data_IF_586440744950
#
_entry.id   IF_586440744950
#
_cell.length_a   1.000
_cell.length_b   1.000
_cell.length_c   1.000
_cell.angle_alpha   90.00
_cell.angle_beta   90.00
_cell.angle_gamma   90.00
#
_symmetry.space_group_name_H-M   'P 1'
#
loop_
_entity.id
_entity.type
_entity.pdbx_description
1 polymer ?
#
# COMPACT_ATOMS: atom_id res chain seq x y z
N UNK A 1 28.13 -49.58 -84.85
CA UNK A 1 28.19 -49.30 -83.69
C UNK A 1 27.93 -47.41 -83.50
N UNK A 2 27.64 -46.70 -84.00
CA UNK A 2 27.60 -45.17 -82.64
C UNK A 2 26.54 -44.87 -82.82
N UNK A 3 24.96 -45.17 -83.22
CA UNK A 3 23.78 -45.14 -82.86
C UNK A 3 23.26 -45.12 -81.16
N UNK A 4 23.83 -46.78 -80.69
CA UNK A 4 22.87 -46.91 -79.35
C UNK A 4 24.17 -46.10 -78.30
N UNK A 5 25.39 -45.78 -78.40
CA UNK A 5 26.17 -44.81 -77.44
C UNK A 5 25.63 -43.81 -77.63
N UNK A 6 25.10 -43.42 -79.02
CA UNK A 6 24.81 -41.91 -79.26
C UNK A 6 23.01 -41.50 -78.08
N UNK A 7 22.35 -42.23 -78.13
CA UNK A 7 21.57 -42.76 -77.55
C UNK A 7 20.94 -42.71 -75.96
N UNK A 8 22.25 -43.44 -75.53
CA UNK A 8 22.64 -43.47 -74.19
C UNK A 8 22.98 -42.23 -73.58
N UNK A 9 23.30 -41.36 -74.83
CA UNK A 9 24.34 -40.53 -74.43
C UNK A 9 23.40 -39.22 -74.05
N UNK A 10 22.18 -39.69 -74.86
CA UNK A 10 20.97 -38.20 -75.16
C UNK A 10 20.15 -38.40 -73.89
N UNK A 11 20.17 -39.66 -73.46
CA UNK A 11 19.31 -40.41 -72.26
C UNK A 11 19.70 -39.43 -70.70
N UNK A 12 21.21 -39.25 -71.17
CA UNK A 12 21.91 -39.11 -69.62
C UNK A 12 21.70 -37.48 -69.85
N UNK A 13 21.91 -36.87 -70.68
CA UNK A 13 22.06 -35.71 -70.88
C UNK A 13 20.68 -34.85 -70.34
N UNK A 14 19.34 -35.41 -71.26
CA UNK A 14 17.72 -35.26 -70.62
C UNK A 14 18.12 -35.50 -68.80
N UNK A 15 17.96 -36.41 -68.30
CA UNK A 15 18.15 -36.86 -67.36
C UNK A 15 18.72 -35.64 -66.34
N UNK A 16 19.77 -35.28 -66.58
CA UNK A 16 20.69 -34.06 -65.90
C UNK A 16 20.33 -32.48 -66.31
N UNK A 17 19.77 -32.67 -67.75
CA UNK A 17 18.69 -31.02 -68.01
C UNK A 17 17.37 -31.31 -66.77
N UNK A 18 16.53 -32.45 -67.01
CA UNK A 18 15.49 -32.68 -66.13
C UNK A 18 15.89 -32.37 -64.48
N UNK A 19 16.63 -32.66 -64.18
CA UNK A 19 17.34 -32.64 -62.73
C UNK A 19 17.59 -31.27 -62.45
N UNK A 20 18.11 -30.52 -63.16
CA UNK A 20 18.56 -28.79 -63.47
C UNK A 20 17.57 -28.52 -63.18
N UNK A 21 16.44 -28.33 -64.20
CA UNK A 21 14.94 -28.01 -63.97
C UNK A 21 13.96 -27.89 -62.77
N UNK A 22 14.40 -29.08 -62.28
CA UNK A 22 13.86 -29.54 -61.33
C UNK A 22 14.75 -28.74 -59.74
N UNK A 23 16.13 -28.74 -59.60
CA UNK A 23 16.24 -28.07 -58.59
C UNK A 23 15.99 -26.22 -58.75
N UNK A 24 16.11 -25.75 -60.15
CA UNK A 24 15.80 -24.44 -60.36
C UNK A 24 14.52 -24.21 -59.78
N UNK A 25 13.25 -24.93 -60.15
CA UNK A 25 12.09 -24.79 -59.53
C UNK A 25 11.97 -24.78 -57.85
N UNK A 26 12.87 -26.14 -57.37
CA UNK A 26 12.96 -25.65 -56.09
C UNK A 26 13.47 -24.90 -55.31
N UNK A 27 14.40 -24.07 -56.10
CA UNK A 27 15.14 -22.60 -55.62
C UNK A 27 13.99 -21.72 -55.60
N UNK A 28 13.39 -21.65 -57.08
CA UNK A 28 12.12 -20.54 -56.55
C UNK A 28 11.29 -20.68 -55.83
N UNK A 29 10.86 -22.04 -55.55
CA UNK A 29 9.60 -21.72 -54.66
C UNK A 29 10.24 -21.82 -53.21
N UNK A 30 11.77 -21.82 -53.03
CA UNK A 30 12.66 -21.44 -51.62
C UNK A 30 12.72 -19.91 -51.55
N UNK A 31 13.16 -18.99 -52.68
CA UNK A 31 12.69 -17.72 -52.96
C UNK A 31 11.32 -17.10 -53.15
N UNK A 32 10.24 -17.65 -53.07
CA UNK A 32 9.18 -16.94 -52.85
C UNK A 32 8.96 -17.34 -51.09
N UNK A 33 9.28 -18.54 -50.31
CA UNK A 33 8.99 -18.55 -48.79
C UNK A 33 10.04 -17.12 -48.53
N UNK A 34 11.24 -17.05 -48.82
CA UNK A 34 12.19 -15.93 -48.53
C UNK A 34 11.59 -14.62 -48.61
N UNK A 35 11.01 -14.40 -49.52
CA UNK A 35 10.12 -13.23 -49.56
C UNK A 35 8.26 -12.84 -48.63
N UNK A 36 8.31 -14.36 -48.48
CA UNK A 36 7.23 -14.65 -47.29
C UNK A 36 7.85 -13.62 -46.26
N UNK A 37 8.89 -14.68 -45.73
CA UNK A 37 9.79 -14.21 -44.54
C UNK A 37 10.07 -12.82 -44.66
N UNK A 38 10.41 -12.43 -45.51
CA UNK A 38 10.70 -11.08 -45.35
C UNK A 38 9.71 -9.72 -45.00
N UNK A 39 8.47 -10.51 -45.75
CA UNK A 39 7.36 -9.76 -45.23
C UNK A 39 6.38 -9.87 -44.19
N UNK A 40 6.80 -10.81 -43.45
CA UNK A 40 6.46 -11.09 -42.12
C UNK A 40 7.51 -10.56 -41.33
N UNK A 41 8.45 -10.48 -41.43
CA UNK A 41 9.17 -9.46 -40.78
C UNK A 41 8.98 -7.89 -40.60
N UNK A 42 9.04 -7.54 -41.56
CA UNK A 42 8.59 -6.40 -42.08
C UNK A 42 7.05 -6.18 -41.47
N UNK A 43 6.00 -7.13 -41.42
CA UNK A 43 4.76 -6.45 -40.56
C UNK A 43 5.12 -6.45 -39.33
N UNK A 44 5.56 -7.56 -38.92
CA UNK A 44 5.83 -7.63 -37.79
C UNK A 44 6.71 -6.24 -36.47
N UNK A 45 7.73 -5.80 -37.34
CA UNK A 45 8.73 -4.69 -37.23
C UNK A 45 7.42 -3.10 -36.87
N UNK A 46 6.76 -2.89 -38.39
CA UNK A 46 5.41 -2.41 -38.30
C UNK A 46 4.50 -2.36 -37.03
N UNK A 47 4.05 -3.49 -36.49
CA UNK A 47 3.37 -3.65 -35.26
C UNK A 47 3.83 -3.30 -34.37
N UNK A 48 5.28 -3.57 -33.82
CA UNK A 48 6.07 -3.00 -32.90
C UNK A 48 6.24 -1.32 -32.92
N UNK A 49 6.44 -1.14 -34.42
CA UNK A 49 6.29 0.72 -34.21
C UNK A 49 4.98 1.09 -33.44
N UNK A 50 4.02 0.49 -33.41
CA UNK A 50 2.62 1.57 -33.63
C UNK A 50 2.30 0.81 -31.43
N UNK A 51 3.31 -0.55 -31.26
CA UNK A 51 3.12 -0.47 -29.62
C UNK A 51 3.20 0.42 -28.96
N UNK A 52 2.43 0.75 -27.55
CA UNK A 52 2.52 1.99 -26.87
C UNK A 52 2.75 0.53 -26.17
N UNK A 53 3.40 1.75 -24.20
CA UNK A 53 3.29 1.25 -23.38
C UNK A 53 2.69 1.81 -22.03
N UNK A 54 2.06 1.26 -21.31
CA UNK A 54 1.07 2.36 -19.78
C UNK A 54 2.10 2.88 -18.99
N UNK A 55 2.36 4.25 -19.10
CA UNK A 55 2.65 4.59 -17.81
C UNK A 55 2.46 4.97 -16.56
N UNK A 56 2.79 4.99 -15.52
CA UNK A 56 2.45 5.72 -13.73
C UNK A 56 2.95 6.42 -13.54
N UNK A 57 2.38 7.61 -13.30
CA UNK A 57 3.03 9.06 -12.96
C UNK A 57 3.15 9.08 -11.64
N UNK A 58 3.79 9.37 -10.86
CA UNK A 58 4.21 9.99 -9.69
C UNK A 58 4.59 11.26 -9.42
N UNK A 59 4.62 11.82 -8.09
CA UNK A 59 5.25 12.82 -7.85
C UNK A 59 6.16 12.57 -6.43
N UNK A 60 7.74 13.22 -6.93
CA UNK A 60 8.42 13.35 -5.39
C UNK A 60 8.19 14.33 -4.24
N UNK A 61 8.93 13.91 -3.32
CA UNK A 61 8.88 15.14 -2.00
C UNK A 61 8.71 16.69 -2.55
N UNK A 62 9.61 17.13 -3.36
CA UNK A 62 9.78 17.93 -4.60
C UNK A 62 8.54 18.81 -5.24
N UNK A 63 7.59 17.72 -5.82
CA UNK A 63 6.62 17.93 -6.51
C UNK A 63 7.38 17.31 -8.10
N UNK A 64 8.25 16.80 -8.37
CA UNK A 64 8.93 16.34 -9.67
C UNK A 64 8.12 15.60 -10.08
N UNK A 65 7.63 15.12 -11.24
CA UNK A 65 6.99 14.14 -12.07
C UNK A 65 8.18 13.00 -12.31
N UNK A 66 8.01 11.64 -12.06
CA UNK A 66 8.68 10.54 -11.57
C UNK A 66 7.75 9.93 -12.98
N UNK A 67 8.26 9.06 -13.99
CA UNK A 67 7.47 8.27 -14.90
C UNK A 67 7.93 7.11 -14.50
N UNK A 68 7.19 5.50 -14.07
CA UNK A 68 7.55 4.41 -14.43
C UNK A 68 6.40 4.08 -15.01
N UNK A 69 7.03 2.70 -15.70
CA UNK A 69 6.10 1.68 -16.08
C UNK A 69 4.59 1.37 -15.68
N UNK A 70 3.75 1.38 -16.11
CA UNK A 70 2.61 0.63 -15.33
C UNK A 70 2.10 -0.64 -14.94
N UNK A 71 2.51 -1.29 -13.70
CA UNK A 71 2.91 -2.28 -13.31
C UNK A 71 1.65 -2.48 -11.99
N UNK A 72 1.42 -3.68 -11.67
CA UNK A 72 0.39 -3.39 -10.48
C UNK A 72 1.30 -3.34 -8.67
N UNK A 73 2.84 -3.92 -9.03
CA UNK A 73 3.47 -3.40 -8.19
C UNK A 73 3.60 -1.74 -8.04
N UNK A 74 4.19 -1.02 -9.18
CA UNK A 74 3.76 0.28 -9.11
C UNK A 74 2.74 1.07 -8.71
N UNK A 75 1.98 0.58 -8.93
CA UNK A 75 0.31 0.68 -8.11
C UNK A 75 0.41 0.64 -6.94
N UNK A 76 0.64 -0.54 -6.03
CA UNK A 76 0.59 -0.88 -4.76
C UNK A 76 1.65 -0.51 -3.93
N UNK A 77 2.88 0.13 -4.59
CA UNK A 77 3.75 0.67 -3.53
C UNK A 77 3.42 2.27 -2.99
N UNK A 78 3.08 2.51 -1.63
CA UNK A 78 2.98 3.93 -1.16
C UNK A 78 3.96 4.84 -1.06
N UNK A 79 3.79 6.12 -1.96
CA UNK A 79 4.45 7.15 -1.81
C UNK A 79 3.79 8.46 -1.25
N UNK A 80 4.11 9.17 -1.18
CA UNK A 80 4.02 10.50 -0.60
C UNK A 80 3.21 11.44 -2.36
N UNK A 81 2.17 12.06 -2.01
CA UNK A 81 1.41 12.83 -2.67
C UNK A 81 0.43 12.01 -4.12
N UNK A 82 0.57 10.66 -3.90
CA UNK A 82 0.28 9.74 -4.74
C UNK A 82 -1.42 9.45 -4.51
N UNK A 83 -2.39 9.01 -5.73
CA UNK A 83 -3.53 8.79 -5.70
C UNK A 83 -3.60 6.78 -5.50
N UNK A 84 -4.25 6.58 -4.02
CA UNK A 84 -4.43 5.37 -4.37
C UNK A 84 -5.48 4.35 -4.87
N UNK A 85 -4.31 3.25 -5.89
CA UNK A 85 -5.20 2.22 -7.10
C UNK A 85 -5.50 1.09 -6.10
N UNK A 86 -6.36 0.61 -7.02
CA UNK A 86 -7.16 -1.06 -6.78
C UNK A 86 -7.32 -1.64 -8.06
N UNK A 87 -6.83 -2.63 -7.88
CA UNK A 87 -7.03 -3.66 -9.76
C UNK A 87 -7.75 -4.91 -8.74
N UNK A 88 -9.42 -4.54 -9.47
CA UNK A 88 -10.35 -5.99 -9.13
C UNK A 88 -10.96 -6.23 -9.84
N UNK A 89 -11.43 -7.66 -10.19
CA UNK A 89 -11.02 -8.42 -10.84
C UNK A 89 -13.11 -8.48 -10.78
N UNK A 90 -13.26 -8.99 -11.68
CA UNK A 90 -14.64 -9.62 -12.16
C UNK A 90 -15.88 -10.19 -10.71
N UNK A 91 -15.20 -10.84 -10.12
CA UNK A 91 -15.86 -10.72 -8.92
C UNK A 91 -15.73 -10.19 -7.66
N UNK A 92 -15.21 -8.56 -7.94
CA UNK A 92 -15.31 -7.74 -6.94
C UNK A 92 -14.30 -7.89 -5.97
N UNK A 93 -13.21 -8.87 -5.93
CA UNK A 93 -12.42 -8.85 -5.08
C UNK A 93 -10.86 -8.34 -5.69
N UNK A 94 -10.75 -6.71 -4.57
CA UNK A 94 -9.00 -6.55 -4.88
C UNK A 94 -7.71 -7.47 -5.21
N UNK A 95 -7.29 -7.46 -6.22
CA UNK A 95 -6.09 -8.19 -6.14
C UNK A 95 -4.76 -7.78 -6.05
N UNK A 96 -4.70 -8.27 -4.87
CA UNK A 96 -3.18 -7.99 -3.82
C UNK A 96 -1.91 -8.84 -4.10
N UNK A 97 -0.48 -8.52 -3.63
CA UNK A 97 0.30 -9.16 -3.88
C UNK A 97 0.29 -9.95 -2.54
N UNK A 98 1.33 -11.05 -2.55
CA UNK A 98 1.12 -12.36 -1.30
C UNK A 98 1.89 -11.34 -0.21
N UNK A 99 2.55 -10.82 -0.49
CA UNK A 99 2.98 -9.99 1.05
C UNK A 99 2.26 -9.06 1.81
N UNK A 100 1.22 -8.53 0.93
CA UNK A 100 0.23 -7.57 1.22
C UNK A 100 -0.67 -8.62 2.06
N UNK A 101 -1.42 -10.13 1.48
CA UNK A 101 -2.59 -10.76 1.65
C UNK A 101 -1.76 -11.18 2.66
N UNK A 102 -0.44 -11.75 3.41
CA UNK A 102 0.57 -12.27 4.18
C UNK A 102 0.30 -11.16 5.28
N UNK A 103 0.58 -10.16 5.51
CA UNK A 103 0.66 -9.29 6.49
C UNK A 103 -1.08 -9.38 7.14
N UNK A 104 -1.79 -9.12 6.25
CA UNK A 104 -3.46 -8.91 6.38
C UNK A 104 -3.63 -10.30 7.20
N UNK A 105 -3.09 -11.53 6.88
CA UNK A 105 -3.87 -12.73 7.10
C UNK A 105 -3.29 -13.11 8.80
N UNK A 106 -1.70 -12.51 9.07
CA UNK A 106 -1.46 -12.54 9.78
C UNK A 106 -1.66 -11.55 11.63
N UNK A 107 -1.92 -10.20 10.76
CA UNK A 107 -2.56 -9.34 11.49
C UNK A 107 -3.95 -9.82 12.20
N UNK A 108 -4.21 -9.74 13.80
CA UNK A 108 -5.00 -9.39 14.16
C UNK A 108 -6.40 -8.59 14.29
N UNK A 109 -5.64 -7.32 14.23
CA UNK A 109 -6.08 -6.47 14.30
C UNK A 109 -5.82 -5.01 13.43
N UNK A 110 -6.00 -3.97 12.93
CA UNK A 110 -5.83 -2.72 12.37
C UNK A 110 -4.12 -2.03 13.05
N UNK A 111 -3.97 -2.45 14.05
CA UNK A 111 -2.84 -1.80 14.31
C UNK A 111 -1.40 -2.54 14.24
N UNK A 112 -1.80 -3.89 14.68
CA UNK A 112 -0.87 -5.16 13.95
C UNK A 112 -0.79 -5.32 12.44
N UNK A 113 -1.65 -4.47 11.73
CA UNK A 113 -1.35 -4.99 10.26
C UNK A 113 -0.29 -3.36 9.54
N UNK A 114 -0.43 -2.07 10.42
CA UNK A 114 0.19 -0.86 10.40
C UNK A 114 1.43 -1.35 10.62
N UNK A 115 1.45 -1.85 11.85
CA UNK A 115 3.05 -2.32 12.43
C UNK A 115 3.86 -3.18 11.98
N UNK A 116 3.19 -3.99 10.37
CA UNK A 116 3.97 -4.83 9.67
C UNK A 116 4.59 -3.72 8.50
N UNK A 117 4.13 -2.66 8.17
CA UNK A 117 4.31 -1.60 7.23
C UNK A 117 5.52 -0.88 8.14
N UNK A 118 5.49 -0.91 9.12
CA UNK A 118 6.57 -0.03 10.60
C UNK A 118 5.87 1.32 11.01
N UNK A 119 4.90 1.25 10.71
CA UNK A 119 3.70 1.95 11.10
C UNK A 119 3.44 2.20 12.61
N UNK A 120 3.99 2.81 13.82
CA UNK A 120 3.64 2.76 15.39
C UNK A 120 2.78 3.89 15.40
N UNK A 121 1.92 3.63 16.61
CA UNK A 121 1.14 4.58 17.36
C UNK A 121 2.63 5.54 18.26
N UNK A 122 2.28 7.02 18.33
CA UNK A 122 2.99 7.99 18.70
C UNK A 122 2.19 8.97 19.61
N UNK A 123 2.61 9.48 20.73
CA UNK A 123 2.15 10.61 21.19
C UNK A 123 2.03 11.91 20.20
N UNK A 124 1.01 12.43 20.00
CA UNK A 124 0.71 13.78 19.25
C UNK A 124 1.93 14.95 19.82
N UNK A 125 2.16 15.23 20.84
CA UNK A 125 2.75 15.89 21.47
C UNK A 125 4.13 15.15 22.03
N UNK A 126 5.30 15.60 22.05
CA UNK A 126 6.31 14.94 22.89
C UNK A 126 6.45 15.29 24.26
N UNK A 127 5.54 16.28 24.74
CA UNK A 127 5.78 16.83 26.13
C UNK A 127 4.73 15.72 26.50
N UNK A 128 3.78 15.42 26.07
CA UNK A 128 2.69 14.32 26.70
C UNK A 128 3.42 12.77 26.60
N UNK A 129 4.17 12.69 25.91
CA UNK A 129 5.31 11.25 25.58
C UNK A 129 6.06 11.53 26.64
N UNK A 130 7.09 12.32 27.06
CA UNK A 130 7.43 12.52 27.84
C UNK A 130 7.07 12.40 29.44
N UNK A 131 5.80 13.25 30.05
CA UNK A 131 5.39 13.34 30.98
C UNK A 131 4.12 11.97 31.10
N UNK A 132 3.46 11.09 30.62
CA UNK A 132 3.36 9.89 30.36
C UNK A 132 4.51 8.88 30.82
N UNK A 133 5.86 9.17 30.20
CA UNK A 133 6.51 7.94 31.09
C UNK A 133 7.04 8.64 32.19
N UNK A 134 7.15 9.67 32.83
CA UNK A 134 7.28 10.01 34.25
C UNK A 134 6.15 9.50 35.16
N UNK A 135 5.02 9.89 34.62
CA UNK A 135 3.77 8.78 35.62
C UNK A 135 3.84 7.78 35.71
N UNK A 136 4.12 6.74 34.34
CA UNK A 136 4.64 5.79 34.68
C UNK A 136 5.82 4.65 35.31
N UNK A 137 6.77 5.67 36.06
CA UNK A 137 8.40 5.55 36.06
C UNK A 137 7.91 5.90 37.55
N UNK A 138 9.54 5.07 38.72
CA UNK A 138 9.27 5.35 39.84
C UNK A 138 10.47 6.73 39.96
N UNK A 139 10.62 7.49 41.16
CA UNK A 139 11.19 8.40 41.14
C UNK A 139 12.62 7.66 41.00
N UNK A 140 13.01 6.66 41.52
CA UNK A 140 14.84 6.49 41.22
C UNK A 140 14.89 6.03 39.62
N UNK A 141 13.68 6.66 38.74
CA UNK A 141 14.38 6.48 37.12
C UNK A 141 14.27 7.63 36.85
N UNK A 142 13.77 8.94 37.56
CA UNK A 142 13.13 10.23 37.62
C UNK A 142 11.32 10.56 37.16
N UNK A 143 10.88 9.33 37.65
CA UNK A 143 9.25 9.43 37.25
C UNK A 143 8.63 9.95 38.53
N UNK A 144 7.36 9.76 39.09
CA UNK A 144 6.50 9.63 40.08
C UNK A 144 5.36 8.78 40.31
N UNK A 145 5.68 7.51 39.93
CA UNK A 145 4.98 6.56 39.72
C UNK A 145 4.79 5.75 41.43
N UNK A 146 5.59 6.23 41.96
CA UNK A 146 5.63 5.46 43.71
C UNK A 146 5.26 6.47 44.58
N UNK A 147 5.25 8.02 44.50
CA UNK A 147 4.64 8.77 44.93
C UNK A 147 2.53 8.86 45.03
N UNK A 148 2.19 8.08 43.90
CA UNK A 148 1.31 7.62 43.79
C UNK A 148 1.13 6.21 44.27
N UNK A 149 1.38 5.19 44.27
CA UNK A 149 1.46 4.08 44.37
C UNK A 149 1.77 4.33 46.23
N UNK A 150 2.59 5.49 47.14
CA UNK A 150 2.34 5.35 48.34
C UNK A 150 1.11 6.11 48.64
N UNK A 151 0.77 7.07 48.22
CA UNK A 151 -0.33 7.81 48.68
C UNK A 151 -1.34 6.60 48.77
N UNK A 152 -1.88 6.05 47.63
CA UNK A 152 -2.67 5.04 47.60
C UNK A 152 -2.93 3.92 48.52
N UNK A 153 -1.39 3.24 49.25
CA UNK A 153 -1.17 2.91 50.43
C UNK A 153 -1.77 3.16 51.42
N UNK A 154 -1.21 4.79 51.86
CA UNK A 154 -1.68 5.41 52.84
C UNK A 154 -3.05 5.77 53.09
N UNK A 155 -3.62 6.14 51.87
CA UNK A 155 -5.02 6.14 52.19
C UNK A 155 -5.88 5.17 52.52
N UNK A 156 -5.68 3.94 52.10
CA UNK A 156 -6.15 2.62 51.78
C UNK A 156 -5.83 2.46 53.69
N UNK A 157 -4.68 2.55 54.42
CA UNK A 157 -4.29 2.46 55.69
C UNK A 157 -5.25 3.14 56.33
N UNK A 158 -5.38 4.47 56.17
CA UNK A 158 -6.76 5.13 57.04
C UNK A 158 -8.16 4.43 56.81
N UNK A 159 -8.35 3.92 55.89
CA UNK A 159 -9.42 3.31 55.60
C UNK A 159 -9.55 2.22 56.42
N UNK A 160 -8.43 1.47 57.11
CA UNK A 160 -9.09 0.36 57.85
C UNK A 160 -8.76 0.82 59.40
N UNK A 161 -8.58 2.12 59.81
CA UNK A 161 -8.49 2.94 60.77
C UNK A 161 -9.74 3.21 61.28
N UNK A 162 -10.82 3.85 59.96
CA UNK A 162 -11.52 4.41 60.37
C UNK A 162 -13.04 3.35 59.75
N UNK A 163 -14.16 4.08 60.37
CA UNK A 163 -15.75 3.37 60.36
C UNK A 163 -16.58 4.03 59.75
N UNK A 164 -17.45 3.38 59.07
CA UNK A 164 -18.65 4.53 58.50
C UNK A 164 -19.65 5.25 59.35
N UNK A 165 -19.35 4.87 60.54
CA UNK A 165 -19.82 6.08 61.42
C UNK A 165 -19.00 6.85 62.02
N UNK A 166 -17.54 6.90 61.72
CA UNK A 166 -16.58 8.16 61.94
C UNK A 166 -16.71 8.88 61.21
N UNK A 167 -16.86 8.49 59.90
CA UNK A 167 -17.04 9.83 58.77
C UNK A 167 -18.61 9.89 58.89
N UNK A 168 -19.92 9.49 59.45
CA UNK A 168 -20.93 9.94 59.53
C UNK A 168 -20.79 11.15 60.55
N UNK A 169 -20.44 10.77 61.63
CA UNK A 169 -20.43 11.47 62.84
C UNK A 169 -19.49 12.91 62.70
N UNK A 170 -18.41 12.79 61.97
CA UNK A 170 -17.36 13.82 61.74
C UNK A 170 -17.81 14.79 60.50
N UNK A 171 -18.77 14.38 60.00
CA UNK A 171 -19.43 15.07 58.31
C UNK A 171 -20.48 16.24 59.14
N UNK A 172 -21.61 15.33 60.38
CA UNK A 172 -22.57 15.95 60.63
C UNK A 172 -21.74 17.09 61.46
N UNK A 173 -20.57 16.89 62.27
CA UNK A 173 -19.92 17.40 63.14
C UNK A 173 -19.43 18.94 62.42
N UNK A 174 -18.80 18.92 61.16
CA UNK A 174 -18.32 19.58 60.19
C UNK A 174 -19.32 20.33 59.55
N UNK A 175 -20.77 20.05 59.18
CA UNK A 175 -21.66 20.36 59.00
C UNK A 175 -22.18 21.46 59.28
N UNK A 176 -22.48 21.20 60.84
CA UNK A 176 -23.04 22.19 62.30
C UNK A 176 -21.75 22.77 62.23
N UNK A 177 -20.68 23.29 62.24
CA UNK A 177 -19.69 24.12 62.78
C UNK A 177 -19.63 25.43 61.39
N UNK A 178 -19.68 24.98 60.03
CA UNK A 178 -19.73 25.61 58.99
C UNK A 178 -21.08 26.54 58.86
N UNK A 179 -22.21 25.63 59.16
CA UNK A 179 -23.74 26.31 59.39
C UNK A 179 -23.95 27.39 60.08
N UNK A 180 -23.12 26.99 61.38
CA UNK A 180 -23.35 28.11 62.58
C UNK A 180 -22.25 29.17 62.33
N UNK A 181 -20.84 28.97 61.51
CA UNK A 181 -20.15 30.03 60.96
C UNK A 181 -20.46 31.00 60.02
N UNK A 182 -21.18 30.36 59.31
CA UNK A 182 -21.94 31.17 58.24
C UNK A 182 -22.83 32.12 58.68
N UNK A 183 -23.89 31.50 59.48
CA UNK A 183 -25.06 32.48 60.46
C UNK A 183 -24.32 33.43 61.36
N UNK A 184 -22.85 33.03 61.87
CA UNK A 184 -22.38 34.25 62.43
C UNK A 184 -21.80 35.41 61.60
N UNK A 185 -21.32 34.84 59.94
CA UNK A 185 -20.75 35.78 59.50
C UNK A 185 -22.00 37.05 58.89
N UNK A 186 -22.91 35.93 58.23
CA UNK A 186 -23.95 36.69 57.92
C UNK A 186 -24.35 38.08 58.77
N UNK A 187 -24.66 37.55 59.92
CA UNK A 187 -25.43 38.31 60.85
C UNK A 187 -24.17 39.84 61.31
N UNK A 188 -23.09 39.24 61.10
CA UNK A 188 -22.31 40.80 61.42
C UNK A 188 -22.04 41.45 59.91
N UNK A 189 -22.23 41.09 58.59
CA UNK A 189 -22.03 41.79 57.64
C UNK A 189 -23.40 42.48 57.55
N UNK A 190 -24.34 42.01 57.76
CA UNK A 190 -26.44 43.12 57.75
C UNK A 190 -26.28 43.94 58.77
N UNK A 191 -24.97 43.39 59.80
CA UNK A 191 -24.87 44.68 60.82
C UNK A 191 -24.10 45.92 60.43
N UNK A 192 -23.48 45.40 59.59
CA UNK A 192 -22.05 46.05 59.02
C UNK A 192 -22.78 47.31 57.80
N UNK A 193 -23.79 46.66 57.05
CA UNK A 193 -24.49 46.95 55.55
C UNK A 193 -25.96 48.04 56.71
N UNK A 194 -26.68 47.62 57.87
CA UNK A 194 -27.00 48.78 58.48
C UNK A 194 -26.30 49.72 59.28
N UNK A 195 -24.72 49.88 58.92
CA UNK A 195 -24.03 51.75 58.93
C UNK A 195 -23.03 51.06 60.93
N UNK A 196 -23.31 49.99 61.11
CA UNK A 196 -22.29 49.53 62.27
C UNK A 196 -21.03 49.45 62.28
N UNK A 197 -19.85 49.55 62.35
CA UNK A 197 -18.43 49.59 62.13
C UNK A 197 -18.48 48.25 63.05
N UNK A 198 -17.80 47.01 62.07
CA UNK A 198 -17.69 45.82 63.06
C UNK A 198 -16.42 45.33 62.10
N UNK A 199 -15.38 44.63 62.63
CA UNK A 199 -14.47 44.02 61.89
C UNK A 199 -15.17 42.57 61.30
N UNK A 200 -15.34 42.07 60.69
CA UNK A 200 -15.64 40.83 59.91
C UNK A 200 -14.62 39.49 59.87
N UNK A 201 -12.89 40.33 59.41
CA UNK A 201 -11.88 39.37 59.05
C UNK A 201 -11.64 38.45 59.37
N UNK A 202 -11.95 38.25 60.84
CA UNK A 202 -11.71 36.98 62.04
C UNK A 202 -12.77 35.80 61.91
N UNK A 203 -14.46 36.34 61.03
CA UNK A 203 -15.14 35.95 60.90
C UNK A 203 -15.20 35.25 59.63
N UNK A 204 -14.61 35.77 58.71
CA UNK A 204 -14.51 35.21 57.65
C UNK A 204 -13.31 34.14 57.34
N UNK A 205 -12.78 34.34 58.24
CA UNK A 205 -11.43 33.13 58.49
C UNK A 205 -11.79 32.20 59.16
N UNK A 206 -12.90 32.18 59.92
CA UNK A 206 -13.75 31.24 60.87
C UNK A 206 -14.67 30.01 60.04
N UNK A 207 -15.12 31.12 59.27
CA UNK A 207 -15.81 30.58 57.86
C UNK A 207 -15.36 29.58 57.00
N UNK A 208 -13.92 30.39 56.78
CA UNK A 208 -13.37 29.90 55.52
C UNK A 208 -12.84 28.33 56.20
N UNK A 209 -12.06 28.61 57.17
CA UNK A 209 -11.73 27.10 57.85
C UNK A 209 -12.82 26.25 58.11
N UNK A 210 -13.92 26.69 58.69
CA UNK A 210 -15.13 25.85 58.64
C UNK A 210 -15.76 25.18 57.25
N UNK A 211 -15.60 25.76 56.71
CA UNK A 211 -16.37 25.17 55.27
C UNK A 211 -14.86 24.30 54.64
N UNK A 212 -13.31 24.34 54.82
CA UNK A 212 -12.81 23.68 53.88
C UNK A 212 -12.66 22.26 55.02
N UNK A 213 -12.91 22.52 56.18
CA UNK A 213 -13.87 21.12 57.22
C UNK A 213 -14.14 20.45 56.69
N UNK A 214 -15.67 21.06 56.78
CA UNK A 214 -16.53 20.42 55.70
C UNK A 214 -16.71 20.07 54.67
N UNK A 215 -15.71 20.80 53.77
CA UNK A 215 -15.66 20.34 52.07
C UNK A 215 -14.75 18.80 52.15
N UNK A 216 -13.99 18.84 53.10
CA UNK A 216 -13.54 17.72 53.04
C UNK A 216 -14.26 16.51 53.42
N UNK A 217 -15.09 16.41 53.99
CA UNK A 217 -16.03 15.70 54.76
C UNK A 217 -17.56 15.56 53.44
N UNK A 218 -17.45 15.71 52.41
CA UNK A 218 -18.48 15.82 50.94
C UNK A 218 -18.65 14.16 50.66
N UNK A 219 -17.23 13.91 50.65
CA UNK A 219 -17.58 12.57 50.49
C UNK A 219 -16.47 11.32 51.15
N UNK A 220 -17.30 10.61 51.70
CA UNK A 220 -16.12 9.07 51.95
C UNK A 220 -14.67 9.71 51.65
N UNK A 221 -14.41 9.47 50.49
CA UNK A 221 -13.35 9.37 49.85
C UNK A 221 -12.49 10.95 50.06
N UNK A 222 -13.01 12.02 49.72
CA UNK A 222 -11.80 13.46 50.26
C UNK A 222 -11.81 13.43 51.57
N UNK A 223 -12.73 12.48 52.31
CA UNK A 223 -12.31 12.54 54.16
C UNK A 223 -11.59 11.77 54.48
N UNK A 224 -11.34 10.82 53.98
CA UNK A 224 -10.49 9.76 54.10
C UNK A 224 -8.72 10.30 53.12
N UNK A 225 -8.98 10.15 52.35
CA UNK A 225 -7.75 11.17 52.09
C UNK A 225 -7.13 12.77 52.61
N UNK A 226 -8.16 13.32 53.56
CA UNK A 226 -7.70 14.28 54.70
C UNK A 226 -7.41 13.83 55.86
N UNK A 227 -7.67 12.27 56.20
CA UNK A 227 -7.05 12.17 57.38
C UNK A 227 -5.54 11.48 56.32
N UNK A 228 -5.12 10.46 55.65
CA UNK A 228 -3.95 10.31 55.11
C UNK A 228 -2.72 11.78 54.77
N UNK A 229 -3.77 12.75 54.55
CA UNK A 229 -2.96 14.25 53.88
C UNK A 229 -1.98 14.81 55.14
N UNK A 230 -2.76 14.66 56.33
CA UNK A 230 -2.30 15.29 57.65
C UNK A 230 -1.75 14.49 58.88
N UNK A 231 -0.91 14.75 59.35
CA UNK A 231 -0.66 14.54 60.70
C UNK A 231 -0.42 15.48 61.77
N UNK A 232 0.03 14.85 63.33
CA UNK A 232 0.01 16.56 64.09
C UNK A 232 1.57 16.17 64.75
N UNK A 233 2.02 17.13 64.74
CA UNK A 233 3.52 17.61 65.43
C UNK A 233 3.30 17.52 67.04
N UNK A 234 4.58 17.62 67.74
CA UNK A 234 4.69 17.27 69.16
C UNK A 234 4.21 18.88 69.50
N UNK A 235 3.86 19.78 68.92
CA UNK A 235 3.32 21.27 69.29
C UNK A 235 2.01 20.94 69.11
N UNK A 236 1.24 20.50 68.77
CA UNK A 236 -0.11 19.63 68.22
C UNK A 236 -0.37 20.50 67.16
N UNK A 237 0.35 21.00 66.30
CA UNK A 237 0.34 21.91 64.87
C UNK A 237 -0.03 20.31 64.03
N UNK A 238 -1.19 20.77 62.66
CA UNK A 238 -1.21 19.69 62.00
C UNK A 238 -0.08 20.69 60.47
N UNK A 239 0.70 19.20 60.19
CA UNK A 239 1.12 19.34 59.72
C UNK A 239 1.33 18.58 58.60
N UNK A 240 1.34 18.35 56.94
CA UNK A 240 1.43 17.35 56.25
C UNK A 240 1.96 16.40 56.00
N UNK A 241 1.80 15.08 54.99
CA UNK A 241 2.59 13.88 55.42
C UNK A 241 3.60 14.14 54.44
N UNK A 242 4.42 13.23 54.23
CA UNK A 242 5.64 13.11 53.06
C UNK A 242 4.74 12.66 51.73
N UNK A 243 4.20 11.22 51.84
CA UNK A 243 3.57 11.14 50.93
C UNK A 243 2.21 12.05 50.33
N UNK A 244 1.26 12.50 50.84
CA UNK A 244 1.21 13.89 50.59
C UNK A 244 1.63 14.58 49.48
N UNK A 245 2.90 15.40 50.40
CA UNK A 245 3.80 16.30 49.77
C UNK A 245 4.21 15.98 47.90
N UNK A 246 4.70 14.13 48.52
CA UNK A 246 4.80 13.82 47.06
C UNK A 246 3.90 13.67 45.48
N UNK A 247 2.96 12.93 45.92
CA UNK A 247 1.54 12.97 45.08
C UNK A 247 0.89 14.37 44.63
N UNK A 248 1.30 15.47 44.91
CA UNK A 248 1.17 16.70 44.65
C UNK A 248 1.67 16.74 43.21
N UNK A 249 3.12 16.36 43.36
CA UNK A 249 3.87 16.61 41.99
C UNK A 249 3.57 15.77 40.88
N UNK A 250 2.80 14.34 41.16
CA UNK A 250 2.33 13.12 40.50
C UNK A 250 1.04 13.88 39.71
N UNK A 251 0.12 14.47 40.64
CA UNK A 251 -1.60 15.06 39.91
C UNK A 251 -1.03 16.56 39.49
N UNK A 252 -0.02 17.26 39.68
CA UNK A 252 0.50 18.36 38.98
C UNK A 252 1.13 17.93 37.36
N UNK A 253 2.11 17.15 37.81
CA UNK A 253 2.24 16.32 36.48
C UNK A 253 0.99 16.25 35.19
N UNK A 254 0.07 15.10 36.08
CA UNK A 254 -1.05 14.58 35.75
C UNK A 254 -1.96 15.72 34.96
N UNK A 255 -2.28 17.10 35.74
CA UNK A 255 -2.94 18.28 35.47
C UNK A 255 -2.45 18.71 34.04
N UNK A 256 -0.71 19.12 33.72
CA UNK A 256 0.22 19.59 32.54
C UNK A 256 -0.24 18.54 31.68
N UNK A 257 -0.06 17.20 31.82
CA UNK A 257 -0.50 15.98 30.77
C UNK A 257 -2.17 16.29 30.12
N UNK A 258 -2.72 16.70 30.97
CA UNK A 258 -4.30 16.98 30.57
C UNK A 258 -4.59 18.36 29.98
N UNK A 259 -3.76 19.06 30.30
CA UNK A 259 -3.97 20.53 30.23
C UNK A 259 -3.69 20.64 28.54
N UNK A 260 -2.14 19.90 28.19
CA UNK A 260 -2.09 19.80 26.85
C UNK A 260 -2.82 19.19 25.75
N UNK A 261 -3.23 17.57 26.38
CA UNK A 261 -4.02 16.97 26.24
C UNK A 261 -5.28 17.76 25.33
N UNK A 262 -6.01 18.69 26.21
CA UNK A 262 -7.05 19.44 25.80
C UNK A 262 -6.53 20.72 24.92
N UNK A 263 -5.82 21.24 24.95
CA UNK A 263 -4.86 22.24 24.10
C UNK A 263 -5.29 21.44 22.79
N UNK A 264 -4.37 20.25 22.63
CA UNK A 264 -4.68 19.57 21.20
C UNK A 264 -6.32 18.89 20.80
N UNK A 265 -7.14 19.24 21.44
CA UNK A 265 -8.72 19.11 21.26
C UNK A 265 -8.96 17.59 21.74
N UNK A 266 -8.37 16.95 22.25
CA UNK A 266 -8.04 15.69 22.54
C UNK A 266 -9.16 15.50 24.05
N UNK A 267 -9.83 14.66 24.01
CA UNK A 267 -11.00 13.83 24.84
C UNK A 267 -10.74 12.66 25.31
N UNK A 268 -10.54 12.21 24.89
CA UNK A 268 -10.17 10.51 25.21
C UNK A 268 -8.43 10.49 25.38
N UNK A 269 -7.63 9.28 25.86
CA UNK A 269 -6.26 9.16 25.80
C UNK A 269 -6.08 8.31 24.94
N UNK A 270 -6.82 7.77 23.67
CA UNK A 270 -6.50 7.02 22.40
C UNK A 270 -6.84 8.16 21.87
N UNK A 271 -7.22 9.52 21.82
CA UNK A 271 -7.33 10.91 21.16
C UNK A 271 -6.09 11.37 21.25
N UNK A 272 -4.87 10.90 22.39
CA UNK A 272 -3.48 11.98 22.19
C UNK A 272 -2.30 10.88 21.41
N UNK A 273 -3.23 9.78 21.06
CA UNK A 273 -2.45 9.45 19.95
C UNK A 273 -2.30 9.56 18.83
N UNK A 274 -1.18 9.44 17.44
CA UNK A 274 -1.30 9.69 16.43
C UNK A 274 -0.72 8.81 15.50
N UNK A 275 -0.41 8.33 14.04
CA UNK A 275 1.36 7.33 13.84
C UNK A 275 1.92 7.85 12.86
N UNK A 276 3.26 7.35 12.99
CA UNK A 276 4.47 7.73 13.27
C UNK A 276 4.57 8.25 11.70
N UNK A 277 3.63 7.67 10.64
CA UNK A 277 3.40 8.36 9.25
C UNK A 277 2.21 8.39 8.91
N UNK A 278 1.78 9.75 9.27
CA UNK A 278 0.37 9.82 8.71
C UNK A 278 -0.59 9.27 7.27
N UNK A 279 0.44 9.99 6.84
CA UNK A 279 0.01 9.84 5.19
C UNK A 279 0.10 7.94 4.95
N UNK A 280 0.97 7.34 5.29
CA UNK A 280 1.60 5.93 5.24
C UNK A 280 0.35 5.49 5.77
N UNK A 281 0.21 5.71 7.39
CA UNK A 281 -0.80 4.74 8.14
C UNK A 281 -2.35 5.11 6.87
N UNK A 282 -2.59 6.44 6.97
CA UNK A 282 -4.13 6.26 5.93
C UNK A 282 -3.99 5.61 5.02
N UNK A 283 -2.68 5.21 3.58
CA UNK A 283 -2.49 4.74 2.84
C UNK A 283 -2.99 2.24 3.32
N UNK A 284 -2.24 2.36 4.26
CA UNK A 284 -2.43 1.27 4.75
C UNK A 284 -3.67 0.92 5.43
N UNK A 285 -4.45 1.10 6.28
CA UNK A 285 -5.80 1.81 6.79
C UNK A 285 -6.29 1.85 5.65
N UNK A 286 -6.74 2.15 4.56
CA UNK A 286 -7.66 2.18 3.33
C UNK A 286 -7.06 0.30 3.13
N UNK A 287 -6.13 0.20 2.82
CA UNK A 287 -6.10 -1.00 2.37
C UNK A 287 -6.55 -2.41 3.70
N UNK A 288 -6.01 -1.95 4.61
CA UNK A 288 -6.95 -2.99 5.52
C UNK A 288 -8.50 -2.96 5.64
N UNK A 289 -9.20 -2.17 5.42
CA UNK A 289 -10.61 -2.03 4.75
C UNK A 289 -10.75 -2.39 3.56
N UNK A 290 -10.27 -1.94 2.46
CA UNK A 290 -10.79 -3.20 1.50
C UNK A 290 -10.49 -4.87 1.23
N UNK A 291 -9.51 -5.16 2.15
CA UNK A 291 -9.60 -6.46 2.51
C UNK A 291 -10.23 -7.07 3.47
N UNK A 292 -10.84 -6.27 4.41
CA UNK A 292 -11.50 -6.89 5.71
C UNK A 292 -13.06 -6.44 5.53
N UNK A 293 -13.03 -5.51 4.43
CA UNK A 293 -15.00 -5.23 4.24
C UNK A 293 -15.02 -3.95 5.50
N UNK A 294 -16.13 -3.78 5.33
CA UNK A 294 -16.67 -2.94 6.18
C UNK A 294 -16.37 -2.57 7.99
N UNK A 295 -15.73 -4.05 8.34
CA UNK A 295 -15.62 -3.64 10.04
C UNK A 295 -14.63 -3.39 10.73
N UNK A 296 -14.18 -2.87 11.56
CA UNK A 296 -13.26 -2.60 12.31
C UNK A 296 -12.15 -3.26 12.65
N UNK A 297 -12.79 -4.53 13.21
CA UNK A 297 -12.82 -5.56 13.75
C UNK A 297 -12.69 -6.50 12.12
N UNK A 298 -11.38 -7.75 12.58
CA UNK A 298 -10.90 -8.78 11.54
C UNK A 298 -12.53 -9.48 11.22
N UNK A 299 -12.70 -9.55 9.67
CA UNK A 299 -14.11 -9.97 9.61
C UNK A 299 -14.01 -11.52 9.08
N UNK A 300 -14.97 -12.71 9.14
CA UNK A 300 -14.59 -13.27 8.74
C UNK A 300 -14.87 -14.12 7.10
N UNK A 301 -15.64 -12.82 6.02
CA UNK A 301 -15.31 -12.32 5.16
C UNK A 301 -13.56 -11.87 4.66
N UNK A 302 -13.20 -11.51 5.31
CA UNK A 302 -11.20 -10.64 5.17
C UNK A 302 -10.72 -11.95 5.44
N UNK A 303 -11.21 -12.86 6.75
CA UNK A 303 -9.86 -13.92 7.11
C UNK A 303 -10.42 -15.31 5.87
N UNK A 304 -11.80 -15.22 5.55
CA UNK A 304 -11.72 -16.50 4.93
C UNK A 304 -11.13 -15.65 3.32
N UNK A 305 -10.52 -14.72 2.82
CA UNK A 305 -9.99 -14.31 1.76
C UNK A 305 -11.11 -13.59 0.69
N UNK A 306 -12.50 -13.56 0.81
CA UNK A 306 -13.46 -13.28 0.07
C UNK A 306 -13.61 -12.15 -0.67
N UNK A 307 -12.88 -10.83 -0.19
CA UNK A 307 -12.87 -9.90 -0.46
C UNK A 307 -11.55 -9.41 -1.51
N UNK A 308 -10.62 -10.50 -1.77
CA UNK A 308 -9.28 -10.03 -2.09
C UNK A 308 -8.81 -11.35 -2.86
N UNK A 309 -8.10 -11.44 -3.82
CA UNK A 309 -7.44 -12.25 -4.17
C UNK A 309 -5.65 -12.18 -4.90
N UNK A 310 -4.83 -13.04 -4.44
CA UNK A 310 -3.83 -13.18 -4.50
C UNK A 310 -2.88 -13.28 -5.71
N UNK A 311 -2.36 -12.35 -6.39
CA UNK A 311 -1.69 -11.95 -7.19
C UNK A 311 -0.32 -12.58 -7.91
N UNK A 312 -0.28 -13.30 -9.01
CA UNK A 312 0.70 -14.23 -9.42
C UNK A 312 1.93 -13.18 -9.02
N UNK A 313 2.96 -13.32 -8.55
CA UNK A 313 4.39 -12.53 -8.29
C UNK A 313 4.72 -12.12 -9.91
N UNK A 314 4.77 -12.85 -10.88
CA UNK A 314 5.43 -12.64 -12.18
C UNK A 314 4.68 -11.76 -12.95
N UNK A 315 3.34 -11.38 -12.53
CA UNK A 315 2.28 -10.10 -13.19
C UNK A 315 2.49 -9.36 -12.55
N UNK A 316 2.96 -9.23 -10.57
CA UNK A 316 3.38 -7.49 -10.38
C UNK A 316 3.88 -6.84 -10.82
N UNK A 317 5.49 -7.39 -11.85
CA UNK A 317 5.95 -6.21 -13.09
C UNK A 317 6.02 -6.36 -13.94
N UNK A 318 4.65 -7.27 -14.55
CA UNK A 318 4.53 -7.22 -15.69
C UNK A 318 3.55 -6.30 -16.34
N UNK A 319 4.20 -5.00 -17.16
CA UNK A 319 3.40 -4.04 -17.77
C UNK A 319 2.35 -4.43 -18.81
N UNK A 320 2.88 -5.58 -19.53
CA UNK A 320 1.99 -6.09 -20.71
C UNK A 320 0.40 -6.75 -20.14
N UNK A 321 1.24 -7.81 -19.12
CA UNK A 321 -0.06 -8.30 -18.65
C UNK A 321 -0.89 -7.08 -18.12
N UNK A 322 -1.06 -6.30 -17.48
CA UNK A 322 -1.47 -5.10 -16.70
C UNK A 322 -2.32 -4.79 -17.55
N UNK A 323 -1.54 -3.98 -18.86
CA UNK A 323 -2.19 -3.56 -19.89
C UNK A 323 -3.49 -4.56 -20.62
N UNK A 324 -3.21 -5.26 -21.03
CA UNK A 324 -3.95 -6.38 -21.44
C UNK A 324 -5.42 -6.85 -20.41
N UNK A 325 -4.71 -6.90 -19.41
CA UNK A 325 -5.88 -6.74 -18.40
C UNK A 325 -6.95 -5.99 -18.43
N UNK A 326 -6.25 -4.89 -18.13
CA UNK A 326 -7.41 -3.66 -18.28
C UNK A 326 -7.91 -3.27 -19.73
N UNK A 327 -7.05 -3.72 -20.87
CA UNK A 327 -8.37 -3.47 -22.35
C UNK A 327 -8.76 -4.35 -22.58
N UNK A 328 -8.92 -5.89 -21.85
CA UNK A 328 -9.69 -6.83 -21.91
C UNK A 328 -11.04 -7.33 -21.16
N UNK A 329 -10.77 -6.02 -20.07
CA UNK A 329 -11.83 -5.83 -18.82
C UNK A 329 -11.63 -7.27 -17.98
N UNK A 330 -10.52 -7.68 -18.01
CA UNK A 330 -10.15 -8.94 -16.89
C UNK A 330 -9.92 -8.24 -15.69
N UNK A 331 -9.57 -7.25 -15.37
CA UNK A 331 -9.02 -6.39 -14.41
C UNK A 331 -10.26 -4.82 -14.46
N UNK A 332 -10.45 -3.98 -13.45
CA UNK A 332 -10.53 -3.13 -13.19
C UNK A 332 -10.62 -2.55 -12.45
N UNK A 333 -10.01 -1.03 -12.70
CA UNK A 333 -8.95 0.35 -11.93
C UNK A 333 -10.47 0.43 -10.94
N UNK A 334 -10.30 0.68 -9.63
CA UNK A 334 -10.83 1.73 -8.56
C UNK A 334 -9.85 2.50 -7.91
N UNK A 335 -10.46 3.43 -7.59
CA UNK A 335 -9.70 4.91 -6.88
C UNK A 335 -10.55 5.02 -5.63
N UNK A 336 -9.18 4.96 -4.82
CA UNK A 336 -9.92 5.76 -3.63
C UNK A 336 -9.82 6.95 -3.10
N UNK A 337 -10.91 7.37 -2.70
CA UNK A 337 -11.47 9.00 -2.52
C UNK A 337 -12.18 9.18 -1.44
N UNK A 338 -11.90 10.04 -0.52
CA UNK A 338 -12.32 10.59 0.60
C UNK A 338 -13.99 11.64 0.73
N UNK A 339 -14.34 11.51 -0.91
CA UNK A 339 -15.09 12.48 -1.31
C UNK A 339 -16.48 12.27 -1.02
N UNK A 340 -16.56 11.14 -0.48
CA UNK A 340 -18.26 10.34 -0.68
C UNK A 340 -17.72 9.24 0.17
N UNK A 341 -17.02 9.62 1.64
CA UNK A 341 -16.89 8.89 2.55
C UNK A 341 -17.82 8.27 3.69
N UNK A 342 -18.96 7.85 3.90
CA UNK A 342 -19.78 7.83 5.03
C UNK A 342 -19.44 6.67 6.11
N UNK A 343 -19.33 7.56 7.26
CA UNK A 343 -19.00 6.62 8.87
C UNK A 343 -19.72 6.20 9.31
N UNK A 344 -20.23 4.79 9.48
CA UNK A 344 -21.54 4.15 10.03
C UNK A 344 -21.08 3.78 11.70
N UNK A 345 -21.96 3.89 12.69
CA UNK A 345 -21.67 3.12 14.02
C UNK A 345 -22.48 1.99 14.23
N UNK A 346 -22.50 0.36 13.24
CA UNK A 346 -23.21 -0.61 13.08
C UNK A 346 -24.10 -0.51 14.40
N UNK A 347 -23.28 -0.55 15.67
CA UNK A 347 -23.84 -0.74 17.04
C UNK A 347 -23.32 -0.07 17.87
N UNK A 348 -24.73 1.03 18.08
CA UNK A 348 -24.83 2.67 18.97
C UNK A 348 -24.07 2.19 20.45
N UNK A 349 -24.41 0.82 20.63
CA UNK A 349 -24.35 0.58 22.22
C UNK A 349 -22.48 0.01 22.57
N UNK A 350 -22.10 -0.52 21.48
CA UNK A 350 -20.41 -0.48 21.22
C UNK A 350 -20.10 0.48 20.11
N UNK A 351 -19.40 1.59 20.60
CA UNK A 351 -18.95 2.83 19.54
C UNK A 351 -17.85 2.48 19.10
N UNK A 352 -17.15 1.54 19.72
CA UNK A 352 -15.42 0.88 19.43
C UNK A 352 -16.07 0.61 18.35
N UNK A 353 -16.66 -0.10 17.43
CA UNK A 353 -16.78 -0.61 16.45
C UNK A 353 -17.65 0.31 15.55
N UNK A 354 -16.66 0.85 14.62
CA UNK A 354 -17.07 1.64 13.60
C UNK A 354 -16.99 1.43 12.06
N UNK A 355 -18.04 1.12 11.29
CA UNK A 355 -18.02 0.79 9.66
C UNK A 355 -17.17 2.49 9.04
N UNK A 356 -15.88 2.70 9.77
CA UNK A 356 -15.36 3.60 8.89
C UNK A 356 -15.31 3.35 7.44
N UNK A 357 -16.50 4.34 6.63
CA UNK A 357 -16.14 4.56 4.89
C UNK A 357 -15.27 5.54 4.62
N UNK A 358 -14.33 5.43 5.55
CA UNK A 358 -13.49 6.44 5.42
C UNK A 358 -12.64 6.63 4.01
N UNK A 359 -12.50 5.77 2.91
CA UNK A 359 -12.87 5.91 1.80
C UNK A 359 -13.99 5.40 1.22
N UNK A 360 -13.98 5.85 0.00
CA UNK A 360 -15.31 5.67 -0.83
C UNK A 360 -14.00 4.40 -2.31
N UNK A 361 -14.35 3.42 -2.68
CA UNK A 361 -13.79 2.83 -4.02
C UNK A 361 -14.46 3.93 -5.14
N UNK A 362 -14.43 3.82 -6.44
CA UNK A 362 -14.76 4.58 -7.45
C UNK A 362 -13.97 3.62 -8.85
N UNK A 363 -14.81 3.03 -9.60
CA UNK A 363 -14.67 2.26 -10.63
C UNK A 363 -14.24 3.28 -11.74
N UNK A 364 -12.74 3.40 -12.22
CA UNK A 364 -12.53 4.10 -13.33
C UNK A 364 -12.02 3.31 -14.17
N UNK A 365 -12.18 4.37 -15.72
CA UNK A 365 -11.71 3.54 -16.87
C UNK A 365 -10.41 3.98 -16.67
N UNK A 366 -9.31 3.35 -16.88
CA UNK A 366 -7.50 3.98 -16.73
C UNK A 366 -7.54 4.42 -17.56
N UNK A 367 -7.69 4.97 -18.84
CA UNK A 367 -7.33 5.58 -20.22
C UNK A 367 -8.17 7.08 -19.15
N UNK A 368 -8.89 7.68 -18.49
CA UNK A 368 -9.67 8.60 -17.75
C UNK A 368 -8.84 8.88 -16.71
N UNK A 369 -7.39 8.10 -16.37
CA UNK A 369 -6.89 8.79 -15.00
C UNK A 369 -5.82 9.40 -14.89
N UNK A 370 -5.55 10.29 -14.74
CA UNK A 370 -4.59 11.60 -15.31
C UNK A 370 -3.11 11.14 -14.96
N UNK A 371 -3.21 10.15 -14.03
CA UNK A 371 -1.63 9.58 -13.65
C UNK A 371 -1.66 8.41 -14.50
N UNK A 372 -2.10 8.16 -15.36
CA UNK A 372 -1.97 6.98 -16.19
C UNK A 372 -1.79 7.72 -17.70
N UNK A 373 -0.65 7.66 -18.14
CA UNK A 373 -0.12 8.25 -19.70
C UNK A 373 0.17 7.00 -20.44
N UNK A 374 0.52 7.13 -22.14
CA UNK A 374 0.67 6.24 -22.21
C UNK A 374 1.93 6.98 -23.39
N UNK A 375 2.58 5.97 -23.80
CA UNK A 375 3.94 6.61 -24.46
C UNK A 375 4.57 5.23 -25.41
N UNK A 376 5.47 5.63 -26.69
CA UNK A 376 5.27 4.19 -27.66
C UNK A 376 6.40 3.26 -26.21
N UNK A 377 6.65 2.27 -26.67
CA UNK A 377 7.60 1.31 -26.08
C UNK A 377 8.66 1.18 -26.85
N UNK A 378 9.74 2.10 -26.45
CA UNK A 378 11.21 2.22 -27.04
C UNK A 378 11.65 0.95 -26.72
N UNK A 379 11.36 -0.30 -26.06
CA UNK A 379 12.18 -1.38 -25.73
C UNK A 379 11.97 -2.18 -26.88
N UNK A 380 10.46 -2.56 -26.65
CA UNK A 380 10.13 -3.34 -27.68
C UNK A 380 10.23 -3.02 -29.36
N UNK A 381 10.38 -1.58 -29.46
CA UNK A 381 10.79 -1.23 -30.94
C UNK A 381 12.17 -1.50 -30.66
N UNK A 382 12.88 -1.70 -30.18
CA UNK A 382 14.47 -1.52 -30.31
C UNK A 382 14.52 -3.08 -30.99
N UNK A 383 13.83 -3.74 -29.54
CA UNK A 383 14.11 -5.30 -29.96
C UNK A 383 13.73 -5.72 -31.07
N UNK A 384 12.69 -5.35 -31.49
CA UNK A 384 12.01 -5.26 -33.25
C UNK A 384 12.71 -5.11 -34.22
N UNK A 385 13.75 -4.15 -34.03
CA UNK A 385 14.24 -3.60 -35.51
C UNK A 385 15.43 -4.55 -35.19
N UNK A 386 16.18 -4.98 -34.18
CA UNK A 386 17.35 -6.00 -34.06
C UNK A 386 17.06 -7.04 -34.67
N UNK A 387 15.84 -7.47 -34.31
CA UNK A 387 15.44 -8.76 -34.79
C UNK A 387 14.69 -8.58 -36.32
N UNK A 388 14.54 -6.97 -37.03
CA UNK A 388 14.19 -7.11 -38.38
C UNK A 388 15.75 -7.26 -39.06
N UNK A 389 16.46 -6.19 -38.70
CA UNK A 389 17.85 -6.51 -39.09
C UNK A 389 18.66 -7.73 -38.81
N UNK A 390 18.03 -8.72 -38.53
CA UNK A 390 18.72 -10.05 -38.30
C UNK A 390 18.45 -11.02 -39.34
N UNK A 391 17.06 -10.90 -39.60
CA UNK A 391 16.03 -12.12 -40.46
C UNK A 391 16.09 -11.32 -41.72
N UNK A 392 16.19 -10.04 -41.91
CA UNK A 392 16.49 -9.27 -43.45
C UNK A 392 18.18 -9.52 -43.91
N UNK A 393 19.25 -9.49 -43.03
CA UNK A 393 20.54 -9.86 -43.40
C UNK A 393 20.44 -11.03 -43.53
N UNK A 394 19.80 -12.07 -42.67
CA UNK A 394 19.84 -13.71 -43.33
C UNK A 394 19.19 -13.87 -44.61
N UNK A 395 18.21 -13.52 -44.93
CA UNK A 395 17.00 -13.55 -45.76
C UNK A 395 18.15 -13.13 -47.62
N UNK A 396 18.73 -11.76 -46.90
CA UNK A 396 19.43 -11.70 -48.26
C UNK A 396 20.77 -12.42 -48.79
N UNK A 397 21.53 -12.92 -46.91
CA UNK A 397 22.61 -13.52 -47.77
C UNK A 397 21.78 -15.10 -48.36
N UNK A 398 20.78 -15.84 -47.92
CA UNK A 398 20.20 -17.06 -48.91
C UNK A 398 20.02 -16.58 -49.81
N UNK A 399 19.12 -15.74 -50.43
CA UNK A 399 18.82 -14.96 -51.24
C UNK A 399 19.96 -14.77 -52.28
N UNK A 400 20.69 -14.37 -52.18
CA UNK A 400 22.14 -14.04 -53.24
C UNK A 400 22.44 -15.53 -52.77
N UNK A 401 22.66 -16.51 -52.23
CA UNK A 401 23.30 -17.95 -52.37
C UNK A 401 22.29 -18.67 -53.23
N UNK A 402 21.03 -18.22 -53.26
CA UNK A 402 20.16 -18.73 -54.28
C UNK A 402 19.95 -18.19 -56.03
N UNK A 403 20.53 -16.50 -55.93
CA UNK A 403 20.58 -16.77 -57.02
C UNK A 403 21.88 -16.19 -57.59
N UNK A 404 23.03 -16.79 -57.56
CA UNK A 404 24.00 -17.66 -57.62
C UNK A 404 23.94 -19.30 -57.77
N UNK A 405 23.33 -20.05 -57.47
CA UNK A 405 22.61 -21.20 -57.81
C UNK A 405 21.81 -21.35 -58.81
N UNK A 406 20.71 -20.33 -58.95
CA UNK A 406 20.39 -20.29 -60.31
C UNK A 406 20.82 -19.99 -61.50
N UNK A 407 21.75 -19.35 -61.31
CA UNK A 407 23.13 -18.47 -62.66
C UNK A 407 23.85 -19.52 -62.62
N UNK A 408 24.19 -20.53 -61.59
CA UNK A 408 25.42 -21.97 -62.20
C UNK A 408 24.54 -22.57 -62.94
N UNK A 409 22.88 -23.44 -62.72
CA UNK A 409 22.16 -23.80 -62.99
C UNK A 409 21.59 -23.70 -64.66
N UNK A 410 21.82 -22.28 -64.54
CA UNK A 410 21.01 -21.96 -66.24
C UNK A 410 22.48 -21.92 -66.56
N UNK A 411 23.84 -21.51 -66.30
CA UNK A 411 25.23 -22.08 -67.16
C UNK A 411 24.90 -23.34 -67.60
N UNK A 412 24.91 -24.31 -66.80
CA UNK A 412 25.12 -25.73 -66.79
C UNK A 412 23.81 -26.17 -68.00
N UNK A 413 22.68 -25.94 -67.54
CA UNK A 413 21.44 -26.28 -68.75
C UNK A 413 21.75 -26.07 -69.59
N UNK A 414 22.30 -24.62 -70.75
CA UNK A 414 22.88 -23.87 -71.41
C UNK A 414 23.91 -25.03 -72.74
N UNK A 415 25.07 -25.21 -71.28
CA UNK A 415 25.77 -26.13 -71.80
C UNK A 415 25.17 -27.55 -71.85
N UNK A 416 24.64 -27.94 -71.46
CA UNK A 416 23.71 -29.48 -71.53
C UNK A 416 23.07 -29.02 -73.16
N UNK A 417 22.02 -28.81 -72.78
CA UNK A 417 21.46 -28.02 -74.47
C UNK A 417 22.05 -28.26 -75.63
N UNK A 418 23.34 -27.63 -75.54
CA UNK A 418 24.23 -27.18 -76.72
C UNK A 418 24.57 -28.32 -77.33
N UNK A 419 25.66 -29.50 -75.52
CA UNK A 419 25.80 -31.16 -75.61
C UNK A 419 24.63 -31.69 -76.56
N UNK A 420 23.50 -31.75 -75.70
CA UNK A 420 22.32 -32.20 -76.53
C UNK A 420 22.02 -31.95 -78.17
N UNK A 421 21.62 -30.90 -78.53
CA UNK A 421 21.38 -30.32 -79.63
C UNK A 421 22.33 -30.93 -80.62
N UNK A 422 24.19 -31.02 -80.00
CA UNK A 422 25.48 -31.55 -81.32
C UNK A 422 25.25 -33.27 -81.47
N UNK A 423 24.81 -33.58 -79.90
CA UNK A 423 24.82 -35.62 -80.09
C UNK A 423 23.59 -35.72 -81.46
N UNK A 424 22.50 -34.96 -81.03
CA UNK A 424 21.44 -35.47 -81.47
C UNK A 424 21.28 -35.06 -83.40
N UNK A 425 22.23 -33.58 -83.56
CA UNK A 425 23.08 -33.54 -85.10
C UNK A 425 24.03 -34.45 -85.34
N UNK A 426 24.43 -34.81 -85.00
CA UNK A 426 25.63 -36.35 -85.27
C UNK A 426 24.88 -37.36 -85.28
N UNK A 427 24.01 -38.06 -84.57
CA UNK A 427 22.70 -38.72 -84.71
C UNK A 427 22.16 -38.99 -85.81
N UNK A 428 21.12 -38.07 -86.16
CA UNK A 428 20.96 -37.71 -87.33
C UNK A 428 21.23 -37.93 -88.58
N UNK A 429 22.87 -37.45 -88.54
CA UNK A 429 23.87 -37.57 -89.78
C UNK A 429 24.33 -38.95 -90.01
N UNK A 430 24.19 -39.60 -89.02
CA UNK A 430 24.92 -40.90 -89.19
C UNK A 430 23.60 -41.70 -89.15
N UNK A 431 22.12 -41.56 -88.87
CA UNK A 431 21.00 -42.34 -89.45
C UNK A 431 20.88 -42.38 -90.92
N UNK A 432 21.07 -40.66 -91.32
CA UNK A 432 21.36 -40.09 -92.78
C UNK A 432 22.00 -41.57 -93.46
N UNK A 433 23.35 -41.28 -93.37
CA UNK A 433 24.51 -41.88 -93.77
C UNK A 433 23.94 -43.29 -93.56
N UNK A 434 23.54 -44.08 -92.66
CA UNK A 434 23.24 -45.02 -92.74
C UNK A 434 22.04 -45.73 -93.43
N UNK A 435 20.70 -44.77 -93.21
CA UNK A 435 20.01 -45.41 -94.56
C UNK A 435 20.33 -45.14 -96.07
N UNK A 436 21.23 -43.60 -96.43
CA UNK A 436 21.79 -44.11 -97.68
C UNK A 436 22.64 -45.10 -98.36
N UNK A 437 23.44 -45.94 -97.02
CA UNK A 437 24.02 -46.68 -97.03
C UNK A 437 23.69 -48.25 -97.85
N UNK A 438 22.03 -48.61 -97.12
CA UNK A 438 21.17 -49.26 -97.04
C UNK A 438 20.11 -49.27 -98.02
N UNK A 439 20.09 -48.21 -98.72
CA UNK A 439 19.05 -47.76 -99.47
C UNK A 439 19.58 -47.40 -100.70
N UNK A 440 20.45 -47.96 -101.09
CA UNK A 440 21.31 -48.33 -102.70
C UNK A 440 22.01 -49.64 -102.89
#
# INVERSE_FOLDING_TARGET
>A
MGISASQARLLTITARLTSNEYESQQISNAKMRLATQSQEASSEYIAALNTTQLQFMTYDSKGSAITTDLTANSLYQYADMKNQYALVNASGQMIVSSGDAKKFQNASNLNEFLESYGITKVYKSDAIAENVKKLESNSSEGGVKDYYDAWEAAVNEQKKNYTDDDYANEKALTNKKYTDALKTYEDAVNKVNSGLELDTSGLLENLTAAKVAYSNCITYDNWIKSKAAYTTDDAGNKVETEEYTNVQKYYELLEETLAEAEDLGCTTIEDTYTYSDESKAQWYTNLWYRLNGESSDKSTAGENGSNYAIMNSKLGSSSDWLKDALTQGLVTLEVASNKDATNDIPDMNNPLSVNLRGISWTTTIYSSVSDITQQDDNAAIAKAEAEYNKKNNEISAKDKKYENKIKTLDTEHTSLQTEYESVQSAMNKNIDRSYKTFSG
#
